data_IF_716128471632
#
_entry.id   IF_716128471632
#
_cell.length_a   1.000
_cell.length_b   1.000
_cell.length_c   1.000
_cell.angle_alpha   90.00
_cell.angle_beta   90.00
_cell.angle_gamma   90.00
#
_symmetry.space_group_name_H-M   'P 1'
#
loop_
_entity.id
_entity.type
_entity.pdbx_description
1 polymer ?
#
# COMPACT_ATOMS: atom_id res chain seq x y z
N UNK A 1 -5.52 -10.03 -8.96
CA UNK A 1 -3.86 -9.02 -8.59
C UNK A 1 -2.97 -10.26 -7.58
N UNK A 2 -1.84 -9.85 -8.54
CA UNK A 2 -1.19 -11.03 -8.21
C UNK A 2 0.49 -10.57 -7.69
N UNK A 3 0.28 -10.47 -6.14
CA UNK A 3 2.20 -10.39 -5.34
C UNK A 3 3.26 -11.29 -6.39
N UNK A 4 3.77 -10.32 -7.42
CA UNK A 4 5.09 -10.74 -7.98
C UNK A 4 6.49 -10.31 -6.88
N UNK A 5 7.05 -9.65 -6.20
CA UNK A 5 8.13 -9.72 -5.17
C UNK A 5 7.90 -8.68 -4.11
N UNK A 6 8.62 -8.90 -2.66
CA UNK A 6 8.84 -7.87 -1.80
C UNK A 6 10.46 -7.68 -1.81
N UNK A 7 10.87 -6.49 -1.78
CA UNK A 7 11.69 -5.85 -1.18
C UNK A 7 12.37 -5.84 0.19
N UNK A 8 13.56 -6.13 0.64
CA UNK A 8 13.91 -6.04 1.83
C UNK A 8 13.75 -5.17 2.72
N UNK A 9 13.60 -4.98 3.81
CA UNK A 9 13.14 -3.92 4.76
C UNK A 9 14.00 -3.04 5.14
N UNK A 10 13.51 -2.02 5.23
CA UNK A 10 13.99 -0.73 5.75
C UNK A 10 13.53 0.57 6.36
N UNK A 11 14.30 1.05 7.56
CA UNK A 11 13.39 1.66 8.29
C UNK A 11 12.92 3.87 7.70
N UNK A 12 11.91 3.95 7.59
CA UNK A 12 11.27 4.82 7.08
C UNK A 12 12.04 6.28 8.30
N UNK A 13 12.42 6.96 6.89
CA UNK A 13 12.58 8.32 8.36
C UNK A 13 11.89 9.33 8.87
N UNK A 14 11.00 9.00 9.68
CA UNK A 14 10.36 9.22 10.66
C UNK A 14 10.66 10.23 12.09
N UNK A 15 11.24 11.11 12.20
CA UNK A 15 11.38 11.73 13.28
C UNK A 15 10.26 11.22 14.61
N UNK A 16 10.96 10.74 15.40
CA UNK A 16 10.09 10.05 16.79
C UNK A 16 9.06 8.96 16.70
N UNK A 17 9.41 8.53 15.48
CA UNK A 17 8.65 7.09 15.34
C UNK A 17 9.11 5.64 14.94
N UNK A 18 9.25 4.79 15.92
CA UNK A 18 9.53 3.52 15.47
C UNK A 18 8.52 2.57 14.22
N UNK A 19 9.19 2.53 13.26
CA UNK A 19 8.90 1.94 12.34
C UNK A 19 9.59 1.06 11.34
N UNK A 20 9.17 0.18 10.91
CA UNK A 20 10.19 -0.84 9.64
C UNK A 20 8.89 -0.90 8.44
N UNK A 21 9.87 -0.89 7.45
CA UNK A 21 8.62 -1.11 6.07
C UNK A 21 9.51 -1.64 5.04
N UNK A 22 8.54 -2.22 4.34
CA UNK A 22 9.12 -2.89 2.75
C UNK A 22 7.83 -2.74 1.46
N UNK A 23 8.43 -2.81 0.06
CA UNK A 23 7.64 -2.46 -0.23
C UNK A 23 7.44 -3.97 -1.35
N UNK A 24 6.17 -4.21 -1.53
CA UNK A 24 5.64 -5.35 -2.20
C UNK A 24 5.18 -4.61 -4.01
N UNK A 25 5.34 -5.48 -4.80
CA UNK A 25 5.18 -5.12 -6.00
C UNK A 25 3.53 -6.28 -6.67
N UNK A 26 3.05 -5.54 -7.06
CA UNK A 26 1.81 -6.43 -7.26
C UNK A 26 1.27 -6.41 -9.03
N UNK A 27 1.04 -7.61 -9.85
CA UNK A 27 0.67 -6.77 -11.02
C UNK A 27 -0.88 -6.83 -11.37
N UNK A 28 -1.55 -6.03 -11.38
CA UNK A 28 -3.13 -6.04 -11.86
C UNK A 28 -3.34 -7.06 -12.51
N UNK A 29 -4.63 -7.14 -13.21
CA UNK A 29 -5.41 -7.68 -14.06
C UNK A 29 -5.76 -7.06 -14.89
N UNK A 30 -6.28 -7.33 -16.03
CA UNK A 30 -6.56 -6.24 -17.12
C UNK A 30 -7.73 -5.74 -16.84
N UNK A 31 -8.71 -6.90 -16.42
CA UNK A 31 -10.34 -6.13 -15.57
C UNK A 31 -9.59 -5.31 -14.41
N UNK A 32 -8.96 -5.47 -13.75
CA UNK A 32 -9.11 -4.28 -12.83
C UNK A 32 -8.18 -2.95 -13.16
N UNK A 33 -7.38 -3.09 -13.91
CA UNK A 33 -6.32 -2.44 -14.82
C UNK A 33 -7.81 -1.08 -15.83
N UNK A 34 -8.57 -2.13 -16.33
CA UNK A 34 -9.44 -1.26 -16.66
C UNK A 34 -10.92 -0.56 -16.22
N UNK A 35 -11.13 -0.85 -15.11
CA UNK A 35 -11.98 -0.50 -13.73
C UNK A 35 -11.40 0.71 -13.67
N UNK A 36 -10.16 0.84 -13.06
CA UNK A 36 -8.90 2.03 -12.58
C UNK A 36 -8.93 2.79 -13.74
N UNK A 37 -9.02 2.52 -15.19
CA UNK A 37 -9.09 3.81 -16.08
C UNK A 37 -10.17 4.02 -16.28
N UNK A 38 -11.32 3.31 -16.85
CA UNK A 38 -12.49 4.02 -16.58
C UNK A 38 -13.42 4.71 -15.96
N UNK A 39 -13.04 4.55 -14.48
CA UNK A 39 -13.29 5.28 -13.12
C UNK A 39 -12.58 6.67 -13.13
N UNK A 40 -11.62 6.97 -13.87
CA UNK A 40 -10.41 7.46 -13.24
C UNK A 40 -9.93 7.55 -12.12
N UNK A 41 -9.87 6.30 -11.01
CA UNK A 41 -9.58 6.92 -9.76
C UNK A 41 -8.39 7.64 -9.56
N UNK A 42 -8.72 7.89 -8.49
CA UNK A 42 -6.96 8.65 -7.60
C UNK A 42 -6.69 7.42 -6.78
N UNK A 43 -5.44 8.25 -6.60
CA UNK A 43 -4.71 6.64 -5.46
C UNK A 43 -5.28 6.21 -4.55
N UNK A 44 -5.90 6.81 -3.40
CA UNK A 44 -6.57 6.38 -2.46
C UNK A 44 -7.74 5.89 -3.11
N UNK A 45 -8.99 5.87 -3.99
CA UNK A 45 -9.65 5.04 -4.64
C UNK A 45 -9.19 3.11 -4.92
N UNK A 46 -7.47 3.75 -5.89
CA UNK A 46 -7.58 2.37 -6.09
C UNK A 46 -7.17 1.74 -5.27
N UNK A 47 -6.39 1.95 -4.11
CA UNK A 47 -6.16 1.14 -3.37
C UNK A 47 -7.60 0.52 -2.14
N UNK A 48 -8.71 1.65 -2.34
CA UNK A 48 -9.84 0.58 -1.73
C UNK A 48 -10.30 -0.08 -2.23
N UNK A 49 -10.17 0.06 -3.95
CA UNK A 49 -10.75 -0.91 -4.94
C UNK A 49 -9.84 -2.31 -4.69
N UNK A 50 -8.56 -2.40 -4.77
CA UNK A 50 -7.88 -3.68 -4.32
C UNK A 50 -8.22 -3.80 -2.86
N UNK A 51 -8.78 -3.92 -1.76
CA UNK A 51 -8.77 -4.11 -0.80
C UNK A 51 -7.78 -3.79 0.09
N UNK A 52 -6.95 -2.67 0.02
CA UNK A 52 -5.83 -2.20 0.41
C UNK A 52 -6.38 -1.39 1.89
N UNK A 53 -6.92 -1.71 2.82
CA UNK A 53 -7.37 -1.00 3.92
C UNK A 53 -6.51 -0.36 4.84
N UNK A 54 -6.47 0.85 5.62
CA UNK A 54 -5.52 1.00 6.71
C UNK A 54 -6.46 1.10 7.74
N UNK A 55 -6.30 0.11 8.61
CA UNK A 55 -6.62 -0.11 10.15
C UNK A 55 -6.63 1.14 10.82
N UNK A 56 -5.92 2.65 10.85
CA UNK A 56 -5.67 3.63 11.35
C UNK A 56 -6.91 4.23 12.53
N UNK A 57 -8.02 3.96 12.28
CA UNK A 57 -8.92 4.37 13.29
C UNK A 57 -9.22 3.20 13.57
N UNK A 58 -8.79 2.37 13.57
CA UNK A 58 -8.93 1.02 15.02
C UNK A 58 -8.17 0.60 15.65
N UNK A 59 -7.17 0.76 15.70
CA UNK A 59 -5.95 0.45 16.34
C UNK A 59 -5.49 1.36 17.87
N UNK A 60 -5.69 0.81 19.00
CA UNK A 60 -5.42 1.42 20.35
C UNK A 60 -4.06 2.03 20.43
N UNK A 61 -3.74 3.06 21.09
CA UNK A 61 -2.85 3.73 21.71
C UNK A 61 -1.57 2.57 22.01
N UNK A 62 -0.61 2.53 21.68
CA UNK A 62 0.14 1.63 22.49
C UNK A 62 0.61 0.36 21.42
N UNK A 63 -0.70 -0.03 20.33
CA UNK A 63 -0.61 -1.01 19.85
C UNK A 63 0.42 -0.96 18.45
N UNK A 64 0.94 -2.30 17.90
CA UNK A 64 1.47 -1.83 16.19
C UNK A 64 0.28 -2.16 15.71
N UNK A 65 0.36 -1.78 14.25
CA UNK A 65 -0.52 -1.90 13.48
C UNK A 65 0.70 -1.88 11.88
N UNK A 66 -0.40 -2.50 10.64
CA UNK A 66 0.38 -2.40 9.47
C UNK A 66 -0.72 -1.49 8.60
N UNK A 67 -0.06 -0.50 7.98
CA UNK A 67 -0.21 0.30 7.07
C UNK A 67 0.51 0.02 5.63
N UNK A 68 -0.38 0.04 4.80
CA UNK A 68 -0.23 0.05 3.00
C UNK A 68 -0.21 1.28 2.60
N UNK A 69 0.82 1.97 1.82
CA UNK A 69 0.69 3.38 1.03
C UNK A 69 0.80 2.80 -0.06
N UNK A 70 -0.06 3.54 -1.00
CA UNK A 70 0.49 3.98 -2.41
C UNK A 70 1.54 4.25 -3.02
N UNK A 71 2.90 3.72 -3.63
CA UNK A 71 4.15 4.52 -3.99
C UNK A 71 3.94 4.73 -5.28
N UNK A 72 3.31 3.85 -6.40
CA UNK A 72 3.24 4.24 -7.73
C UNK A 72 2.60 3.07 -8.46
N UNK A 73 2.08 3.25 -9.48
CA UNK A 73 0.84 2.84 -10.54
C UNK A 73 1.73 3.15 -11.67
N UNK A 74 1.49 1.65 -12.98
CA UNK A 74 1.81 2.03 -13.73
C UNK A 74 0.94 1.52 -14.79
N UNK A 75 0.13 2.49 -15.59
CA UNK A 75 -1.04 1.77 -16.36
C UNK A 75 -0.88 0.81 -17.16
N UNK A 76 0.16 1.14 -18.21
CA UNK A 76 1.22 0.28 -19.73
C UNK A 76 1.04 -1.21 -18.74
N UNK A 77 1.68 -1.32 -17.57
CA UNK A 77 2.72 -2.61 -17.21
C UNK A 77 1.44 -3.47 -16.45
N UNK A 78 0.63 -2.38 -16.01
CA UNK A 78 -0.26 -3.18 -14.79
C UNK A 78 0.57 -3.11 -13.59
N UNK A 79 2.17 -2.83 -13.16
CA UNK A 79 2.97 -3.18 -12.08
C UNK A 79 2.40 -1.91 -11.03
N UNK A 80 1.95 -2.50 -9.70
CA UNK A 80 1.64 -1.67 -8.65
C UNK A 80 2.67 -1.49 -7.55
N UNK A 81 2.90 -0.45 -6.95
CA UNK A 81 4.18 -0.76 -5.54
C UNK A 81 3.56 -0.46 -4.61
N UNK A 82 3.25 -0.80 -3.20
CA UNK A 82 2.50 -0.38 -1.94
C UNK A 82 3.70 -0.99 -1.17
N UNK A 83 3.94 0.56 -0.07
CA UNK A 83 5.04 0.64 0.94
C UNK A 83 3.96 -0.31 1.76
N UNK A 84 4.41 -1.24 2.85
CA UNK A 84 4.02 -1.80 3.67
C UNK A 84 4.74 -1.36 5.28
N UNK A 85 3.98 -0.42 5.97
CA UNK A 85 4.84 -0.11 7.11
C UNK A 85 4.37 -0.44 8.30
N UNK A 86 4.54 -0.97 9.19
CA UNK A 86 4.98 -1.24 10.65
C UNK A 86 5.30 -0.52 11.26
N UNK A 87 3.98 0.51 11.88
CA UNK A 87 4.47 1.28 12.92
C UNK A 87 3.49 1.15 14.77
N UNK A 88 3.88 2.26 15.26
CA UNK A 88 3.15 2.10 16.54
C UNK A 88 2.37 2.81 16.96
N UNK A 89 1.39 2.78 17.26
CA UNK A 89 0.11 3.78 17.49
C UNK A 89 0.33 4.43 18.83
N UNK A 90 0.71 6.08 18.70
CA UNK A 90 1.23 6.39 20.17
C UNK A 90 -0.18 7.39 20.52
#
# INVERSE_FOLDING_TARGET
MELLTKSGTYTPYEPNCESLAYLEIYRLSENEMQEIEEQAMPTDAIMEFLGFENPHYLVEPGAWYTERNFVAYNSITGLLVIEVRKSLNI
#
